data_IF_880947475800
#
_entry.id   IF_880947475800
#
_cell.length_a   1.000
_cell.length_b   1.000
_cell.length_c   1.000
_cell.angle_alpha   90.00
_cell.angle_beta   90.00
_cell.angle_gamma   90.00
#
_symmetry.space_group_name_H-M   'P 1'
#
loop_
_entity.id
_entity.type
_entity.pdbx_description
1 polymer ?
#
# COMPACT_ATOMS: atom_id res chain seq x y z
N UNK A 1 14.69 6.64 -28.41
CA UNK A 1 13.72 5.82 -28.48
C UNK A 1 12.48 7.06 -28.59
N UNK A 2 11.45 6.19 -29.03
CA UNK A 2 9.71 7.26 -28.72
C UNK A 2 9.30 7.46 -27.28
N UNK A 3 8.96 8.39 -26.69
CA UNK A 3 8.79 8.14 -25.49
C UNK A 3 6.91 7.63 -25.70
N UNK A 4 6.70 6.51 -24.87
CA UNK A 4 6.09 6.16 -24.95
C UNK A 4 4.39 6.75 -24.01
N UNK A 5 2.89 6.64 -24.26
CA UNK A 5 2.34 7.15 -23.53
C UNK A 5 1.01 6.17 -23.18
N UNK A 6 0.60 6.11 -21.73
CA UNK A 6 -0.26 5.37 -20.99
C UNK A 6 -1.44 6.25 -20.77
N UNK A 7 -2.48 5.70 -21.17
CA UNK A 7 -4.02 6.05 -20.80
C UNK A 7 -4.62 5.73 -19.39
N UNK A 8 -5.83 5.78 -19.06
CA UNK A 8 -5.60 5.66 -17.36
C UNK A 8 -5.92 3.94 -17.54
N UNK A 9 -6.64 3.20 -18.77
CA UNK A 9 -6.75 1.67 -18.84
C UNK A 9 -5.45 0.77 -18.91
N UNK A 10 -4.56 1.38 -19.59
CA UNK A 10 -3.08 0.89 -19.65
C UNK A 10 -2.44 0.86 -18.43
N UNK A 11 -2.42 2.42 -18.02
CA UNK A 11 -2.09 2.67 -16.24
C UNK A 11 -2.23 1.39 -15.42
N UNK A 12 -3.96 1.33 -15.24
CA UNK A 12 -4.50 0.73 -14.41
C UNK A 12 -3.74 -0.90 -14.45
N UNK A 13 -3.79 -1.37 -15.91
CA UNK A 13 -2.42 -2.67 -15.85
C UNK A 13 -1.46 -2.69 -15.56
N UNK A 14 -0.52 -1.51 -15.52
CA UNK A 14 0.81 -1.38 -15.60
C UNK A 14 1.09 -1.18 -13.48
N UNK A 15 -0.25 -0.20 -13.29
CA UNK A 15 -0.10 -0.13 -11.81
C UNK A 15 -0.28 -1.45 -11.06
N UNK A 16 -1.10 -2.20 -11.77
CA UNK A 16 -1.13 -4.11 -11.25
C UNK A 16 0.19 -4.75 -11.36
N UNK A 17 0.80 -4.46 -12.01
CA UNK A 17 1.60 -5.05 -11.90
C UNK A 17 3.19 -4.82 -10.82
N UNK A 18 4.16 -5.74 -10.50
CA UNK A 18 4.99 -5.90 -10.00
C UNK A 18 6.39 -4.69 -10.42
N UNK A 19 7.07 -4.16 -9.64
CA UNK A 19 7.76 -3.32 -10.23
C UNK A 19 8.92 -4.25 -10.61
N UNK A 20 9.30 -4.96 -10.49
CA UNK A 20 10.47 -6.31 -10.95
C UNK A 20 9.67 -6.87 -12.00
N UNK A 21 8.18 -6.88 -12.83
CA UNK A 21 7.96 -7.47 -13.48
C UNK A 21 8.05 -9.24 -13.71
N UNK A 22 8.61 -9.71 -12.30
CA UNK A 22 9.27 -10.70 -12.60
C UNK A 22 7.90 -11.90 -11.90
N UNK A 23 6.59 -11.38 -11.19
CA UNK A 23 5.65 -12.16 -10.78
C UNK A 23 4.71 -12.03 -11.11
N UNK A 24 3.97 -12.73 -12.19
CA UNK A 24 2.92 -12.94 -11.92
C UNK A 24 1.98 -13.97 -10.80
N UNK A 25 1.44 -12.72 -10.41
CA UNK A 25 0.76 -12.92 -9.03
C UNK A 25 -0.75 -12.24 -9.35
N UNK A 26 -1.86 -12.57 -8.43
CA UNK A 26 -2.96 -12.07 -8.83
C UNK A 26 -2.91 -10.76 -8.36
N UNK A 27 -3.98 -9.65 -8.53
CA UNK A 27 -3.85 -8.24 -8.16
C UNK A 27 -3.59 -7.73 -7.00
N UNK A 28 -2.44 -7.12 -6.37
CA UNK A 28 -2.10 -7.31 -5.11
C UNK A 28 -3.25 -5.68 -4.80
N UNK A 29 -3.24 -5.42 -5.51
CA UNK A 29 -4.10 -3.52 -5.21
C UNK A 29 -5.53 -3.99 -5.68
N UNK A 30 -6.59 -3.38 -5.08
CA UNK A 30 -8.07 -3.24 -5.55
C UNK A 30 -7.90 -1.91 -5.51
N UNK A 31 -7.50 -1.51 -6.54
CA UNK A 31 -7.65 0.30 -7.26
C UNK A 31 -8.38 0.07 -8.70
N UNK A 32 -9.45 1.10 -8.65
CA UNK A 32 -10.34 1.36 -10.11
C UNK A 32 -10.11 2.23 -10.86
N UNK A 33 -10.47 2.24 -12.25
CA UNK A 33 -10.28 3.70 -12.57
C UNK A 33 -10.87 4.67 -11.99
N UNK A 34 -11.86 4.95 -11.56
CA UNK A 34 -12.06 6.03 -10.65
C UNK A 34 -11.68 6.27 -9.87
N UNK A 35 -10.88 5.86 -8.99
CA UNK A 35 -9.91 6.08 -7.88
C UNK A 35 -8.77 6.89 -8.65
N UNK A 36 -8.24 6.20 -9.62
CA UNK A 36 -6.85 6.68 -10.56
C UNK A 36 -7.62 8.23 -11.14
N UNK A 37 -8.50 8.35 -11.76
CA UNK A 37 -8.65 9.50 -12.14
C UNK A 37 -9.11 10.49 -11.16
N UNK A 38 -9.36 10.00 -10.11
CA UNK A 38 -9.67 11.56 -8.87
C UNK A 38 -8.19 11.47 -8.16
N UNK A 39 -7.30 10.69 -8.54
CA UNK A 39 -5.48 10.98 -7.94
C UNK A 39 -5.14 11.78 -9.11
N UNK A 40 -5.39 11.63 -10.56
CA UNK A 40 -5.15 12.33 -11.01
C UNK A 40 -5.36 13.67 -11.22
N UNK A 41 -6.19 13.86 -10.89
CA UNK A 41 -7.38 15.24 -11.54
C UNK A 41 -6.59 15.97 -10.13
N UNK A 42 -6.74 15.41 -8.95
CA UNK A 42 -6.38 16.27 -7.68
C UNK A 42 -4.69 16.78 -8.05
N UNK A 43 -3.60 15.93 -8.26
CA UNK A 43 -2.15 15.98 -8.69
C UNK A 43 -2.23 17.06 -9.70
N UNK A 44 -2.82 17.32 -10.99
CA UNK A 44 -2.93 17.65 -12.10
C UNK A 44 -3.50 19.69 -11.65
N UNK A 45 -4.72 19.50 -10.94
CA UNK A 45 -5.16 20.57 -10.31
C UNK A 45 -4.54 20.90 -9.27
N UNK A 46 -3.86 20.43 -8.54
CA UNK A 46 -2.41 21.28 -7.23
C UNK A 46 -1.27 21.91 -8.36
N UNK A 47 -0.84 20.73 -9.65
CA UNK A 47 0.35 21.84 -9.93
C UNK A 47 -0.54 23.00 -10.16
N UNK A 48 -1.60 23.33 -11.01
CA UNK A 48 -2.06 24.23 -11.54
C UNK A 48 -2.40 25.26 -10.51
N UNK A 49 -2.35 24.91 -9.36
CA UNK A 49 -2.67 25.98 -8.37
C UNK A 49 -1.30 26.45 -7.64
N UNK A 50 -0.11 25.64 -8.33
CA UNK A 50 0.77 25.89 -7.74
C UNK A 50 1.63 24.95 -6.40
N UNK A 51 0.86 24.36 -6.11
CA UNK A 51 0.97 23.57 -5.43
C UNK A 51 2.80 23.01 -5.09
N UNK A 52 2.85 22.31 -4.02
CA UNK A 52 4.37 21.78 -3.79
C UNK A 52 4.12 20.21 -3.85
N UNK A 53 4.85 19.31 -4.39
CA UNK A 53 5.06 18.18 -4.05
C UNK A 53 5.22 17.81 -2.56
N UNK A 54 4.30 17.28 -2.92
CA UNK A 54 3.66 16.50 -0.74
C UNK A 54 3.02 17.00 -0.10
N UNK A 55 2.48 18.39 -0.89
CA UNK A 55 1.32 19.40 -0.23
C UNK A 55 0.48 19.01 -0.48
N UNK A 56 -1.03 19.33 0.82
CA UNK A 56 -2.37 18.48 0.53
C UNK A 56 -3.00 20.06 1.10
N UNK A 57 -4.00 21.01 0.56
CA UNK A 57 -4.44 22.03 0.46
C UNK A 57 -6.37 21.89 -0.02
N UNK A 58 -6.83 22.70 0.39
CA UNK A 58 -8.09 23.04 0.08
C UNK A 58 -8.09 24.14 -0.89
N UNK A 59 -8.45 23.67 -2.09
CA UNK A 59 -8.78 24.71 -3.34
C UNK A 59 -9.72 24.56 -3.94
N UNK A 60 -10.38 25.29 -4.31
CA UNK A 60 -11.75 25.93 -5.60
C UNK A 60 -11.05 26.00 -6.84
N UNK A 61 -11.87 25.77 -7.40
CA UNK A 61 -11.46 25.33 -8.58
C UNK A 61 -12.66 25.19 -9.82
N UNK A 62 -12.88 25.70 -11.07
CA UNK A 62 -13.94 25.73 -12.30
C UNK A 62 -13.62 24.37 -12.77
N UNK A 63 -14.73 23.67 -12.89
CA UNK A 63 -15.56 22.03 -13.27
C UNK A 63 -15.41 22.42 -15.01
N UNK A 64 -15.44 21.49 -15.45
CA UNK A 64 -15.84 21.76 -16.99
C UNK A 64 -17.09 22.34 -17.19
N UNK A 65 -18.16 22.51 -16.16
CA UNK A 65 -19.72 23.14 -16.14
C UNK A 65 -19.87 24.21 -15.65
N UNK A 66 -18.52 24.70 -15.36
CA UNK A 66 -18.36 26.35 -15.04
C UNK A 66 -19.02 26.45 -13.36
N UNK A 67 -19.14 25.64 -12.39
CA UNK A 67 -19.51 25.76 -11.26
C UNK A 67 -17.86 25.43 -10.44
N UNK A 68 -17.74 26.47 -9.64
CA UNK A 68 -16.95 26.40 -8.70
C UNK A 68 -17.33 25.41 -7.92
N UNK A 69 -16.08 25.10 -7.52
CA UNK A 69 -16.58 23.70 -6.42
C UNK A 69 -15.04 23.61 -5.49
N UNK A 70 -15.21 23.68 -4.20
CA UNK A 70 -14.04 23.55 -3.09
C UNK A 70 -13.58 21.83 -3.03
N UNK A 71 -12.49 21.11 -2.85
CA UNK A 71 -11.52 20.10 -3.12
C UNK A 71 -10.58 20.24 -2.74
N UNK A 72 -10.01 19.28 -2.01
CA UNK A 72 -8.90 18.94 -1.61
C UNK A 72 -7.85 18.15 -2.16
N UNK A 73 -6.79 18.93 -2.85
CA UNK A 73 -6.19 18.81 -3.78
C UNK A 73 -4.44 18.21 -3.02
N UNK A 74 -4.10 17.78 -4.19
CA UNK A 74 -2.83 17.09 -3.51
C UNK A 74 -1.69 16.89 -4.65
N UNK A 75 -0.48 17.32 -4.85
CA UNK A 75 0.45 17.09 -5.40
C UNK A 75 1.39 15.88 -5.27
N UNK A 76 1.37 14.88 -5.83
CA UNK A 76 2.21 13.43 -5.37
C UNK A 76 3.66 13.86 -5.78
N UNK A 77 4.53 13.12 -4.89
CA UNK A 77 5.85 13.12 -5.48
C UNK A 77 6.31 12.69 -7.07
N UNK A 78 7.15 13.64 -7.73
CA UNK A 78 7.84 12.98 -8.95
C UNK A 78 8.51 12.36 -9.17
N UNK A 79 9.39 11.17 -10.00
CA UNK A 79 10.42 10.27 -10.09
C UNK A 79 10.41 10.07 -11.44
N UNK A 80 11.50 9.80 -11.61
CA UNK A 80 12.15 9.78 -13.10
C UNK A 80 12.67 10.83 -13.21
N UNK A 81 13.43 11.05 -15.14
CA UNK A 81 13.71 12.27 -15.66
C UNK A 81 13.22 13.37 -15.88
N UNK A 82 11.99 12.90 -16.42
CA UNK A 82 11.41 14.03 -17.08
C UNK A 82 9.63 13.59 -17.07
N UNK A 83 8.96 13.69 -16.00
CA UNK A 83 7.71 13.09 -15.87
C UNK A 83 6.81 14.19 -16.43
N UNK A 84 5.91 13.54 -17.20
CA UNK A 84 4.39 14.58 -18.47
C UNK A 84 3.82 13.49 -18.03
N UNK A 85 2.66 14.68 -18.00
CA UNK A 85 0.86 14.84 -18.00
C UNK A 85 0.31 14.96 -19.18
N UNK A 86 -0.23 14.69 -19.69
CA UNK A 86 -1.22 15.34 -20.89
C UNK A 86 -3.21 15.26 -19.93
N UNK A 87 -3.65 16.57 -19.88
CA UNK A 87 -4.92 16.49 -19.21
C UNK A 87 -6.05 16.82 -19.69
N UNK A 88 -6.92 16.57 -19.50
CA UNK A 88 -8.48 17.72 -20.01
C UNK A 88 -8.23 19.00 -19.91
N UNK A 89 -7.93 18.98 -18.42
CA UNK A 89 -7.73 20.04 -17.66
C UNK A 89 -6.82 21.28 -18.10
N UNK A 90 -6.00 21.00 -19.12
CA UNK A 90 -5.50 21.62 -19.91
C UNK A 90 -5.62 22.86 -20.51
N UNK A 91 -7.29 22.41 -21.19
CA UNK A 91 -7.63 23.28 -21.89
C UNK A 91 -8.12 24.64 -21.12
N UNK A 92 -8.42 24.72 -19.86
CA UNK A 92 -8.94 25.71 -18.83
C UNK A 92 -7.61 26.47 -18.06
N UNK A 93 -7.17 25.82 -17.93
CA UNK A 93 -5.35 26.07 -16.96
C UNK A 93 -4.41 26.51 -17.74
N UNK A 94 -3.89 25.74 -18.72
CA UNK A 94 -2.49 25.71 -19.14
C UNK A 94 -2.64 26.67 -20.24
N UNK A 95 -2.15 27.99 -19.64
CA UNK A 95 -1.78 29.06 -21.08
C UNK A 95 -0.97 28.25 -22.57
N UNK A 96 -1.66 28.14 -23.72
CA UNK A 96 -0.95 28.12 -24.74
C UNK A 96 0.12 28.79 -24.97
N UNK A 97 1.19 27.68 -25.18
CA UNK A 97 2.18 28.13 -25.99
C UNK A 97 2.28 28.80 -27.18
N UNK A 98 2.80 30.19 -27.23
CA UNK A 98 2.98 30.81 -28.95
C UNK A 98 3.24 30.10 -29.89
N UNK A 99 4.45 29.35 -29.30
CA UNK A 99 5.07 28.79 -30.17
C UNK A 99 3.94 27.46 -30.90
N UNK A 100 3.64 26.90 -30.34
CA UNK A 100 2.33 25.51 -30.52
C UNK A 100 1.64 26.68 -31.42
N UNK A 101 1.33 27.71 -31.18
CA UNK A 101 -0.09 28.28 -31.73
C UNK A 101 0.64 28.64 -33.06
N UNK A 102 2.08 28.91 -33.70
CA UNK A 102 2.55 29.20 -34.74
C UNK A 102 2.42 28.17 -35.50
N UNK A 103 2.80 27.16 -35.17
CA UNK A 103 3.25 25.74 -35.39
C UNK A 103 1.80 24.96 -36.17
N UNK A 104 0.80 25.07 -35.31
CA UNK A 104 -0.30 25.11 -35.89
C UNK A 104 -1.15 25.55 -36.82
N UNK A 105 -0.80 26.75 -36.87
CA UNK A 105 -1.23 27.73 -37.84
C UNK A 105 -0.57 27.19 -39.05
N UNK A 106 0.33 26.62 -39.18
CA UNK A 106 1.41 26.36 -40.71
C UNK A 106 0.85 25.12 -41.01
N UNK A 107 -0.05 24.58 -40.08
CA UNK A 107 0.08 22.81 -40.22
C UNK A 107 0.64 22.22 -40.49
N UNK A 108 2.07 22.40 -40.02
CA UNK A 108 2.78 20.92 -39.13
C UNK A 108 2.30 20.18 -38.17
N UNK A 109 1.93 18.89 -38.45
CA UNK A 109 1.80 17.58 -37.69
C UNK A 109 2.90 17.70 -37.39
N UNK A 110 2.83 18.28 -35.69
CA UNK A 110 4.80 17.37 -34.69
C UNK A 110 4.29 16.34 -34.15
N UNK A 111 5.19 16.16 -33.60
CA UNK A 111 5.02 14.73 -32.58
C UNK A 111 4.18 14.81 -31.73
N UNK A 112 3.20 15.78 -31.25
CA UNK A 112 2.39 16.01 -30.53
C UNK A 112 1.08 15.82 -30.90
N UNK A 113 1.10 15.49 -32.68
CA UNK A 113 -0.15 15.81 -32.89
C UNK A 113 -0.68 13.86 -32.87
N UNK A 114 0.36 12.84 -33.25
CA UNK A 114 -0.03 11.67 -32.38
C UNK A 114 -0.43 11.48 -31.39
N UNK A 115 0.35 11.90 -30.20
CA UNK A 115 0.13 11.73 -28.98
C UNK A 115 -1.48 12.74 -28.82
N UNK A 116 -1.90 13.95 -29.53
CA UNK A 116 -3.34 14.11 -29.41
C UNK A 116 -4.00 13.54 -30.07
N UNK A 117 -4.11 12.56 -30.94
CA UNK A 117 -4.77 11.34 -31.13
C UNK A 117 -4.77 10.52 -30.40
N UNK A 118 -4.06 10.08 -29.66
CA UNK A 118 -4.16 9.16 -28.65
C UNK A 118 -5.03 9.72 -27.50
N UNK A 119 -4.73 11.36 -27.16
CA UNK A 119 -5.07 12.02 -26.23
C UNK A 119 -6.86 11.70 -26.36
N UNK A 120 -7.38 12.22 -27.37
CA UNK A 120 -8.69 12.27 -27.77
C UNK A 120 -10.08 10.80 -27.36
N UNK A 121 -8.72 9.26 -27.60
CA UNK A 121 -9.33 7.95 -27.43
C UNK A 121 -9.09 7.66 -26.17
N UNK A 122 -8.67 8.26 -24.78
CA UNK A 122 -8.10 8.16 -23.21
C UNK A 122 -9.60 8.14 -22.73
N UNK A 123 -10.24 8.20 -22.86
CA UNK A 123 -11.84 8.04 -22.06
C UNK A 123 -12.14 9.24 -21.57
N UNK A 124 -12.89 9.85 -20.75
CA UNK A 124 -13.15 10.96 -19.91
C UNK A 124 -13.37 11.07 -18.64
N UNK A 125 -13.09 11.94 -17.62
CA UNK A 125 -11.74 13.02 -18.50
C UNK A 125 -10.29 12.58 -19.07
N UNK A 126 -10.11 12.87 -19.90
CA UNK A 126 -8.50 11.87 -20.67
C UNK A 126 -7.48 12.54 -19.75
N UNK A 127 -6.90 11.40 -19.78
CA UNK A 127 -5.39 11.79 -19.19
C UNK A 127 -4.48 10.61 -19.92
N UNK A 128 -3.19 11.19 -20.32
CA UNK A 128 -2.14 10.33 -21.23
C UNK A 128 -0.97 10.31 -20.07
N UNK A 129 -0.01 9.62 -19.77
CA UNK A 129 1.10 10.04 -19.01
C UNK A 129 2.71 9.06 -19.41
N UNK A 130 3.11 9.93 -19.34
CA UNK A 130 4.70 9.33 -19.96
C UNK A 130 4.85 7.79 -18.55
N UNK A 131 5.97 7.20 -18.87
CA UNK A 131 6.71 5.95 -18.04
C UNK A 131 6.90 6.57 -16.81
N UNK A 132 7.96 7.85 -16.62
CA UNK A 132 8.30 8.23 -15.25
C UNK A 132 6.80 9.03 -14.43
N UNK A 133 6.09 9.38 -15.08
CA UNK A 133 4.92 10.17 -14.39
C UNK A 133 4.08 8.70 -13.69
N UNK A 134 3.94 7.62 -14.63
CA UNK A 134 3.09 6.19 -14.54
C UNK A 134 3.58 6.06 -13.46
N UNK A 135 4.98 5.72 -13.11
CA UNK A 135 5.98 5.02 -12.68
C UNK A 135 5.32 5.77 -10.90
N UNK A 136 5.44 6.90 -10.87
CA UNK A 136 5.11 7.78 -9.64
C UNK A 136 4.02 8.00 -9.34
N UNK A 137 2.65 7.60 -10.08
CA UNK A 137 1.37 7.43 -10.02
C UNK A 137 1.63 6.12 -9.13
N UNK A 138 1.65 4.79 -9.79
CA UNK A 138 2.13 4.00 -9.04
C UNK A 138 2.65 3.80 -7.46
N UNK A 139 3.99 4.36 -7.84
CA UNK A 139 4.58 4.76 -6.13
C UNK A 139 3.03 5.26 -5.13
N UNK A 140 2.48 6.25 -6.02
CA UNK A 140 1.46 6.88 -4.89
C UNK A 140 0.50 6.00 -4.37
N UNK A 141 -0.23 5.32 -5.54
CA UNK A 141 -1.28 4.54 -5.15
C UNK A 141 -0.68 3.55 -4.29
N UNK A 142 0.30 2.84 -4.18
CA UNK A 142 1.10 2.09 -3.73
C UNK A 142 1.44 2.67 -2.10
N UNK A 143 1.79 3.74 -2.01
CA UNK A 143 1.65 4.94 -0.64
C UNK A 143 -0.16 4.73 0.27
N UNK A 144 -0.70 4.57 -0.72
CA UNK A 144 -2.28 5.19 -0.49
C UNK A 144 -3.05 3.69 0.26
N UNK A 145 -2.60 2.97 -0.51
CA UNK A 145 -3.38 1.60 -0.38
C UNK A 145 -2.67 0.34 0.77
N UNK A 146 -1.31 0.83 1.12
CA UNK A 146 -0.13 0.01 1.75
C UNK A 146 -0.17 0.81 3.55
N UNK A 147 0.04 0.60 4.18
CA UNK A 147 -0.74 -0.98 4.89
C UNK A 147 -1.84 -1.34 4.61
N UNK A 148 -2.25 -2.04 3.99
CA UNK A 148 -3.83 -2.81 3.22
C UNK A 148 -4.49 -3.24 4.81
N UNK A 149 -5.32 -2.10 5.05
CA UNK A 149 -5.96 -2.71 6.71
C UNK A 149 -7.32 -3.32 5.94
N UNK A 150 -7.37 -4.92 6.36
CA UNK A 150 -8.11 -5.79 6.05
C UNK A 150 -8.81 -7.02 7.37
N UNK A 151 -9.06 -6.15 8.15
CA UNK A 151 -9.45 -6.70 9.43
C UNK A 151 -10.92 -7.33 8.98
N UNK A 152 -11.24 -8.26 8.32
CA UNK A 152 -12.35 -9.19 8.04
C UNK A 152 -13.56 -9.32 8.93
N UNK A 153 -12.31 -9.89 10.13
CA UNK A 153 -13.14 -10.48 11.65
C UNK A 153 -13.88 -9.00 12.18
N UNK A 154 -15.38 -10.04 12.76
CA UNK A 154 -16.19 -8.96 13.31
C UNK A 154 -16.34 -10.13 14.52
N UNK A 155 -16.97 -9.68 15.44
CA UNK A 155 -17.02 -10.58 17.05
C UNK A 155 -18.69 -10.97 16.49
N UNK A 156 -18.72 -12.16 16.94
CA UNK A 156 -20.29 -12.99 16.54
C UNK A 156 -21.53 -11.82 17.61
N UNK A 157 -22.57 -11.22 16.93
CA UNK A 157 -23.45 -10.45 18.02
C UNK A 157 -23.86 -11.48 19.14
N UNK A 158 -24.29 -10.48 20.19
CA UNK A 158 -24.76 -11.03 21.28
C UNK A 158 -25.48 -11.96 21.27
N UNK A 159 -26.94 -11.49 20.34
CA UNK A 159 -27.64 -12.57 19.91
C UNK A 159 -27.29 -13.69 19.52
N UNK A 160 -26.43 -14.05 18.65
CA UNK A 160 -25.81 -15.14 17.61
C UNK A 160 -25.53 -15.64 18.98
N UNK A 161 -24.46 -15.34 19.90
CA UNK A 161 -23.84 -15.88 20.96
C UNK A 161 -25.35 -16.74 21.59
N UNK A 162 -26.26 -15.93 22.24
CA UNK A 162 -27.02 -16.49 22.84
C UNK A 162 -27.98 -17.55 22.23
N UNK A 163 -27.98 -17.47 20.92
CA UNK A 163 -28.65 -18.37 19.97
C UNK A 163 -27.91 -20.06 19.87
N UNK A 164 -26.28 -19.77 20.15
CA UNK A 164 -25.71 -20.55 20.30
C UNK A 164 -25.58 -21.44 21.38
N UNK A 165 -26.29 -20.87 22.77
CA UNK A 165 -26.39 -21.09 24.31
C UNK A 165 -27.53 -21.80 24.41
N UNK A 166 -27.87 -22.89 24.51
CA UNK A 166 -28.76 -23.83 24.92
C UNK A 166 -28.53 -24.27 26.39
N UNK A 167 -29.45 -23.34 26.92
CA UNK A 167 -29.94 -23.68 28.85
C UNK A 167 -29.94 -25.32 28.79
N UNK A 168 -30.58 -26.36 28.34
CA UNK A 168 -29.99 -27.71 28.93
C UNK A 168 -28.91 -28.47 28.20
N UNK A 169 -28.18 -28.08 26.86
CA UNK A 169 -26.81 -27.82 26.82
C UNK A 169 -25.81 -27.55 27.83
N UNK A 170 -26.45 -26.22 28.12
CA UNK A 170 -24.99 -25.53 29.42
C UNK A 170 -25.42 -26.47 30.81
N UNK A 171 -26.11 -26.99 31.25
CA UNK A 171 -26.81 -27.70 32.27
C UNK A 171 -25.92 -28.87 32.25
N UNK A 172 -25.75 -29.69 31.53
CA UNK A 172 -25.05 -31.15 31.35
C UNK A 172 -23.70 -30.83 30.18
N UNK A 173 -23.85 -30.11 29.83
CA UNK A 173 -21.94 -30.28 28.58
C UNK A 173 -21.49 -28.76 28.30
N UNK A 174 -21.80 -27.89 29.70
CA UNK A 174 -20.92 -26.16 29.87
C UNK A 174 -19.41 -26.46 29.34
N UNK A 175 -18.87 -27.63 29.35
CA UNK A 175 -17.20 -27.12 28.60
C UNK A 175 -17.47 -27.81 27.25
N UNK A 176 -17.97 -28.41 27.00
CA UNK A 176 -18.00 -28.77 25.43
C UNK A 176 -18.41 -28.17 24.79
N UNK A 177 -19.55 -27.32 25.33
CA UNK A 177 -20.49 -26.07 24.39
C UNK A 177 -19.68 -25.24 24.63
N UNK A 178 -18.90 -24.49 25.48
CA UNK A 178 -18.19 -23.56 25.55
C UNK A 178 -16.77 -23.69 24.56
N UNK A 179 -16.36 -24.85 24.70
CA UNK A 179 -15.11 -24.97 23.79
C UNK A 179 -15.26 -24.97 22.33
N UNK A 180 -16.33 -25.71 22.15
CA UNK A 180 -16.65 -25.41 20.59
C UNK A 180 -16.92 -24.46 19.99
N UNK A 181 -18.01 -23.13 21.04
CA UNK A 181 -17.61 -21.73 20.41
C UNK A 181 -16.23 -21.29 20.31
N UNK A 182 -15.34 -21.35 21.46
CA UNK A 182 -13.82 -20.32 21.36
C UNK A 182 -13.21 -21.53 20.33
N UNK A 183 -13.43 -22.60 19.62
CA UNK A 183 -12.77 -23.33 18.67
C UNK A 183 -13.23 -22.56 17.37
N UNK A 184 -14.58 -22.41 17.22
CA UNK A 184 -15.29 -21.85 16.20
C UNK A 184 -14.48 -20.03 15.79
N UNK A 185 -14.29 -19.25 17.53
CA UNK A 185 -13.87 -18.59 17.14
C UNK A 185 -12.61 -18.29 16.63
N UNK A 186 -11.54 -19.30 17.14
CA UNK A 186 -10.28 -19.18 17.02
C UNK A 186 -10.29 -19.57 15.01
N UNK A 187 -10.50 -20.46 14.88
CA UNK A 187 -10.70 -21.17 13.74
C UNK A 187 -10.80 -19.26 12.50
N UNK A 188 -11.92 -19.07 12.74
CA UNK A 188 -11.96 -17.43 12.05
C UNK A 188 -11.08 -16.32 12.46
N UNK A 189 -10.33 -16.46 13.90
CA UNK A 189 -9.41 -15.61 13.87
C UNK A 189 -7.58 -15.84 13.23
N UNK A 190 -7.61 -17.59 13.04
CA UNK A 190 -6.77 -18.07 11.92
C UNK A 190 -7.01 -17.76 10.41
N UNK A 191 -8.09 -17.90 9.96
CA UNK A 191 -8.82 -17.25 8.47
C UNK A 191 -8.33 -16.59 8.33
N UNK A 192 -8.74 -15.00 8.97
CA UNK A 192 -8.58 -14.20 9.15
C UNK A 192 -6.89 -13.69 8.87
N UNK A 193 -6.66 -14.37 9.54
CA UNK A 193 -4.52 -14.09 10.30
C UNK A 193 -4.02 -14.59 8.59
N UNK A 194 -4.34 -15.65 8.27
CA UNK A 194 -3.82 -16.40 6.64
C UNK A 194 -3.98 -15.09 5.77
N UNK A 195 -5.45 -14.63 5.62
CA UNK A 195 -5.38 -13.90 4.90
C UNK A 195 -4.78 -12.48 4.83
N UNK A 196 -4.24 -11.98 5.94
CA UNK A 196 -3.73 -10.83 6.17
C UNK A 196 -2.08 -11.25 6.13
N UNK A 197 -1.66 -11.97 6.30
CA UNK A 197 -0.41 -12.51 6.01
C UNK A 197 -0.10 -12.69 4.75
N UNK A 198 -0.78 -13.47 3.68
CA UNK A 198 -0.87 -13.39 2.50
C UNK A 198 -0.63 -12.25 1.70
N UNK A 199 -1.20 -10.76 2.20
CA UNK A 199 -1.09 -9.66 2.39
C UNK A 199 -0.06 -8.60 2.79
N UNK A 200 0.26 -9.52 3.70
CA UNK A 200 1.35 -8.54 4.83
C UNK A 200 3.12 -9.12 4.06
N UNK A 201 3.20 -10.34 3.61
CA UNK A 201 4.32 -11.07 2.78
C UNK A 201 4.23 -10.43 1.11
N UNK A 202 3.23 -10.29 0.44
CA UNK A 202 3.00 -9.43 -0.94
C UNK A 202 3.76 -8.02 -1.07
N UNK A 203 3.27 -7.23 0.12
CA UNK A 203 4.06 -6.19 0.28
C UNK A 203 5.76 -6.20 0.63
N UNK A 204 5.91 -7.07 1.52
CA UNK A 204 7.44 -7.20 1.79
C UNK A 204 8.24 -7.68 0.22
N UNK A 205 7.43 -8.03 -0.83
CA UNK A 205 7.92 -9.03 -2.31
C UNK A 205 8.66 -7.97 -2.29
N UNK A 206 8.41 -6.50 -2.48
CA UNK A 206 8.94 -5.19 -2.98
C UNK A 206 9.91 -4.92 -2.38
N UNK A 207 10.32 -4.67 -1.29
CA UNK A 207 12.21 -4.76 -0.52
C UNK A 207 12.55 -6.04 -0.83
N UNK A 208 11.90 -7.39 -0.82
CA UNK A 208 12.97 -8.39 -1.27
C UNK A 208 12.89 -7.93 -2.85
N UNK A 209 12.63 -7.23 -3.81
CA UNK A 209 13.22 -7.18 -5.23
C UNK A 209 14.01 -5.62 -4.50
N UNK A 210 14.12 -4.96 -4.28
CA UNK A 210 15.16 -4.25 -3.70
C UNK A 210 16.96 -4.66 -3.13
N UNK A 211 16.22 -6.15 -2.27
CA UNK A 211 17.43 -6.56 -1.83
C UNK A 211 18.05 -7.41 -2.86
N UNK A 212 17.42 -8.25 -3.72
CA UNK A 212 18.09 -8.73 -4.56
C UNK A 212 18.47 -8.05 -5.93
N UNK A 213 18.04 -6.81 -6.18
CA UNK A 213 18.75 -5.74 -7.33
C UNK A 213 20.25 -5.63 -6.34
N UNK A 214 20.01 -4.73 -5.44
CA UNK A 214 20.84 -4.37 -4.52
C UNK A 214 22.24 -5.21 -4.57
N UNK A 215 22.12 -6.88 -4.45
CA UNK A 215 22.81 -7.90 -4.13
C UNK A 215 23.47 -8.25 -5.33
N UNK A 216 22.60 -8.27 -6.29
CA UNK A 216 23.26 -8.52 -7.98
C UNK A 216 24.34 -7.41 -8.56
N UNK A 217 24.15 -6.10 -7.74
CA UNK A 217 24.96 -5.51 -8.09
C UNK A 217 26.33 -5.22 -7.17
N UNK A 218 26.15 -6.26 -6.46
CA UNK A 218 27.59 -6.08 -5.10
C UNK A 218 29.08 -6.00 -6.04
N UNK A 219 29.07 -7.09 -6.84
CA UNK A 219 30.33 -7.28 -7.45
C UNK A 219 30.87 -5.97 -8.42
N UNK A 220 29.60 -5.16 -9.10
CA UNK A 220 30.07 -4.02 -9.43
C UNK A 220 30.40 -2.99 -8.68
N UNK A 221 29.73 -2.88 -7.64
CA UNK A 221 30.18 -1.93 -6.55
C UNK A 221 31.65 -1.88 -5.97
N UNK A 222 31.89 -2.90 -5.17
CA UNK A 222 32.99 -3.48 -5.05
C UNK A 222 34.00 -3.15 -6.24
N UNK A 223 33.85 -3.10 -7.44
CA UNK A 223 35.08 -3.09 -8.64
C UNK A 223 34.98 -1.33 -8.57
N UNK A 224 34.07 -0.50 -8.28
CA UNK A 224 33.95 0.85 -8.80
C UNK A 224 34.38 2.05 -7.68
N UNK A 225 33.33 1.00 -6.27
CA UNK A 225 33.77 1.71 -5.32
C UNK A 225 34.14 1.31 -4.07
N UNK A 226 35.86 0.61 -4.37
CA UNK A 226 36.55 -0.04 -3.22
C UNK A 226 36.91 0.63 -1.89
N UNK A 227 36.57 1.79 -1.25
CA UNK A 227 36.77 2.64 -0.74
C UNK A 227 35.50 2.50 0.27
N UNK A 228 34.37 1.49 -0.13
CA UNK A 228 33.35 1.42 0.96
C UNK A 228 33.76 -0.18 1.72
N UNK A 229 33.08 0.21 2.92
CA UNK A 229 33.00 -0.90 3.82
C UNK A 229 32.43 -2.02 3.56
N UNK A 230 32.31 -2.86 2.85
CA UNK A 230 31.26 -4.11 2.49
C UNK A 230 30.84 -4.87 3.92
N UNK A 231 31.37 -4.84 4.61
CA UNK A 231 31.10 -5.45 6.08
C UNK A 231 30.18 -5.07 6.47
N UNK A 232 29.79 -3.90 6.62
CA UNK A 232 28.65 -3.19 7.02
C UNK A 232 27.97 -2.92 6.47
N UNK A 233 27.74 -3.46 4.98
CA UNK A 233 26.72 -3.09 4.13
C UNK A 233 26.16 -3.97 3.81
N UNK A 234 26.78 -5.39 3.76
CA UNK A 234 26.50 -6.59 3.84
C UNK A 234 25.78 -7.05 4.70
N UNK A 235 26.17 -6.57 6.36
CA UNK A 235 25.37 -6.26 7.76
C UNK A 235 24.43 -6.38 7.78
N UNK A 236 24.04 -5.30 6.88
CA UNK A 236 22.84 -4.50 6.66
C UNK A 236 22.05 -5.43 5.85
N UNK A 237 22.21 -5.96 4.73
CA UNK A 237 21.78 -6.57 4.11
C UNK A 237 21.18 -7.74 4.43
N UNK A 238 21.67 -8.66 5.06
CA UNK A 238 21.32 -9.59 6.06
C UNK A 238 20.12 -9.23 7.09
N UNK A 239 20.46 -8.15 7.66
CA UNK A 239 19.75 -8.07 8.81
C UNK A 239 18.13 -7.64 8.05
N UNK A 240 18.03 -6.95 7.31
CA UNK A 240 16.55 -6.83 6.48
C UNK A 240 16.19 -8.08 5.78
N UNK A 241 17.06 -9.04 4.91
CA UNK A 241 16.82 -10.19 4.58
C UNK A 241 16.39 -10.91 6.03
N UNK A 242 17.07 -11.16 7.27
CA UNK A 242 16.48 -11.81 8.03
C UNK A 242 15.08 -11.27 8.46
N UNK A 243 14.67 -9.93 9.38
CA UNK A 243 13.50 -9.21 9.18
C UNK A 243 12.42 -9.82 8.46
N UNK A 244 12.52 -9.45 6.94
CA UNK A 244 11.64 -10.38 6.39
C UNK A 244 11.31 -11.92 6.16
N UNK A 245 12.59 -13.06 5.84
CA UNK A 245 12.45 -14.32 6.29
C UNK A 245 11.44 -14.33 8.17
N UNK A 246 11.87 -13.37 8.94
CA UNK A 246 10.71 -13.61 9.93
C UNK A 246 9.14 -13.29 9.63
N UNK A 247 9.15 -12.56 8.85
CA UNK A 247 8.00 -12.02 8.34
C UNK A 247 7.52 -12.92 7.49
N UNK A 248 8.04 -13.40 7.05
CA UNK A 248 7.44 -14.82 5.73
C UNK A 248 6.94 -16.24 6.38
N UNK A 249 7.57 -16.22 7.33
CA UNK A 249 7.93 -18.03 8.51
C UNK A 249 7.22 -17.23 9.50
N UNK A 250 6.40 -16.35 9.77
CA UNK A 250 5.40 -16.06 11.33
C UNK A 250 4.46 -17.41 11.55
N UNK A 251 4.34 -17.57 12.43
CA UNK A 251 3.25 -18.61 12.78
C UNK A 251 2.28 -17.71 13.43
N UNK A 252 0.77 -18.48 13.17
CA UNK A 252 -0.64 -17.69 14.16
C UNK A 252 -0.49 -17.82 15.61
N UNK A 253 -0.58 -17.10 15.97
CA UNK A 253 -0.37 -17.14 17.87
C UNK A 253 -1.52 -17.01 18.12
N UNK A 254 -2.32 -18.33 19.39
CA UNK A 254 -3.11 -17.61 19.56
C UNK A 254 -3.31 -16.50 21.02
N UNK A 255 -3.99 -15.44 20.92
CA UNK A 255 -3.70 -14.67 22.46
C UNK A 255 -4.28 -14.78 23.32
N UNK A 256 -5.33 -15.79 23.21
CA UNK A 256 -5.87 -16.43 24.87
C UNK A 256 -5.65 -18.04 24.68
N UNK A 257 -5.55 -18.71 26.54
CA UNK A 257 -5.14 -20.12 26.68
C UNK A 257 -7.25 -20.62 26.62
N UNK A 258 -7.52 -21.83 25.75
CA UNK A 258 -9.00 -21.76 25.80
C UNK A 258 -8.97 -22.81 27.07
N UNK A 259 -8.37 -23.63 27.76
CA UNK A 259 -8.57 -23.73 29.11
C UNK A 259 -9.06 -22.81 30.24
N UNK A 260 -8.77 -22.14 30.49
CA UNK A 260 -8.27 -20.75 31.64
C UNK A 260 -9.34 -20.17 30.87
N UNK A 261 -10.03 -19.70 29.88
CA UNK A 261 -11.15 -19.10 29.22
C UNK A 261 -12.69 -20.02 29.63
N UNK A 262 -12.49 -20.84 29.50
CA UNK A 262 -13.38 -22.14 29.98
C UNK A 262 -13.79 -22.17 31.00
N UNK A 263 -12.43 -22.03 31.96
CA UNK A 263 -12.65 -22.05 33.38
C UNK A 263 -12.85 -20.41 34.24
N UNK A 264 -12.96 -19.61 33.00
CA UNK A 264 -13.20 -18.39 33.44
C UNK A 264 -14.99 -18.40 33.45
N UNK A 265 -15.19 -19.03 32.39
CA UNK A 265 -17.08 -18.67 32.12
C UNK A 265 -17.59 -19.64 33.03
N UNK A 266 -16.57 -20.82 32.98
CA UNK A 266 -17.51 -21.71 34.24
C UNK A 266 -17.70 -21.00 35.63
N UNK A 267 -16.92 -20.54 35.93
CA UNK A 267 -16.76 -19.54 37.47
C UNK A 267 -17.79 -18.61 37.15
N UNK A 268 -17.75 -17.74 36.32
CA UNK A 268 -18.71 -17.02 36.10
C UNK A 268 -20.46 -17.10 36.07
N UNK A 269 -20.69 -18.51 34.89
CA UNK A 269 -22.05 -19.35 34.93
C UNK A 269 -22.57 -19.58 36.38
N UNK A 270 -22.09 -20.79 37.09
CA UNK A 270 -21.75 -20.58 38.53
C UNK A 270 -22.47 -19.70 39.68
N UNK A 271 -21.63 -18.86 39.70
CA UNK A 271 -22.14 -17.39 39.91
C UNK A 271 -23.46 -16.66 39.97
N UNK A 272 -24.29 -17.22 39.38
CA UNK A 272 -25.28 -16.51 38.51
C UNK A 272 -26.67 -17.16 38.98
N UNK A 273 -27.57 -16.83 39.59
CA UNK A 273 -28.81 -17.16 40.56
C UNK A 273 -29.91 -16.38 39.83
N UNK A 274 -30.14 -15.97 39.08
CA UNK A 274 -31.43 -15.28 37.97
C UNK A 274 -31.37 -15.95 36.88
N UNK A 275 -32.79 -15.99 36.18
CA UNK A 275 -33.45 -16.91 35.18
C UNK A 275 -32.79 -16.06 33.80
N UNK A 276 -31.62 -14.99 34.04
CA UNK A 276 -30.79 -14.55 32.84
C UNK A 276 -29.73 -15.04 32.54
N UNK A 277 -28.92 -15.90 33.01
CA UNK A 277 -27.92 -16.39 33.04
C UNK A 277 -27.37 -17.18 31.75
N UNK A 278 -28.43 -17.36 30.72
CA UNK A 278 -27.71 -17.61 28.71
C UNK A 278 -27.56 -16.07 28.40
N UNK A 279 -28.36 -15.20 28.74
CA UNK A 279 -28.02 -13.46 28.11
C UNK A 279 -26.80 -12.96 29.02
N UNK A 280 -26.24 -12.92 30.03
CA UNK A 280 -25.43 -12.75 31.15
C UNK A 280 -24.17 -13.47 30.30
N UNK A 281 -23.85 -14.51 30.37
CA UNK A 281 -22.84 -15.55 29.71
C UNK A 281 -22.63 -14.79 28.58
N UNK A 282 -23.88 -15.19 27.40
CA UNK A 282 -23.90 -14.76 26.14
C UNK A 282 -22.80 -13.02 26.53
N UNK A 283 -23.14 -12.01 26.87
CA UNK A 283 -22.54 -10.74 27.04
C UNK A 283 -20.87 -10.85 27.03
N UNK A 284 -20.89 -11.56 28.27
CA UNK A 284 -19.60 -11.87 28.84
C UNK A 284 -18.51 -12.33 27.44
N UNK A 285 -19.04 -13.85 26.90
CA UNK A 285 -18.49 -14.03 25.79
C UNK A 285 -18.27 -13.25 24.02
N UNK A 286 -19.48 -12.62 24.17
CA UNK A 286 -19.39 -11.27 23.37
C UNK A 286 -17.92 -10.34 23.80
N UNK A 287 -17.80 -9.91 24.65
CA UNK A 287 -17.16 -8.72 25.22
C UNK A 287 -15.82 -9.53 25.26
N UNK A 288 -15.76 -10.88 25.64
CA UNK A 288 -14.36 -11.77 25.13
C UNK A 288 -13.84 -11.39 24.26
N UNK A 289 -14.71 -11.94 22.81
CA UNK A 289 -14.39 -12.17 21.54
C UNK A 289 -13.95 -10.41 20.88
N UNK A 290 -14.69 -9.81 21.10
CA UNK A 290 -14.73 -8.03 21.20
C UNK A 290 -13.08 -7.73 21.20
N UNK A 291 -12.85 -8.09 22.74
CA UNK A 291 -11.24 -7.98 23.52
C UNK A 291 -10.33 -8.57 22.61
N UNK A 292 -10.33 -9.77 22.16
CA UNK A 292 -9.22 -11.01 21.70
C UNK A 292 -9.21 -9.99 20.07
N UNK A 293 -9.73 -9.77 19.38
CA UNK A 293 -9.83 -9.63 18.39
C UNK A 293 -9.69 -7.77 18.15
N UNK A 294 -9.64 -7.23 19.14
CA UNK A 294 -8.99 -5.82 19.60
C UNK A 294 -7.62 -6.27 19.57
N UNK A 295 -7.11 -6.98 20.39
CA UNK A 295 -5.83 -7.28 20.43
C UNK A 295 -4.69 -7.94 19.36
N UNK A 296 -5.75 -8.11 18.49
CA UNK A 296 -5.41 -9.11 17.21
C UNK A 296 -4.88 -8.08 16.40
N UNK A 297 -6.14 -6.69 16.12
CA UNK A 297 -5.74 -5.95 15.66
C UNK A 297 -4.34 -5.36 15.54
N UNK A 298 -4.27 -4.60 17.19
CA UNK A 298 -3.09 -4.16 17.80
C UNK A 298 -1.68 -5.07 17.08
N UNK A 299 -2.04 -5.80 17.46
CA UNK A 299 -0.88 -6.67 17.00
C UNK A 299 -0.50 -6.64 15.53
N UNK A 300 -1.43 -7.07 14.80
CA UNK A 300 -1.26 -6.51 13.09
C UNK A 300 -0.80 -5.11 12.98
N UNK A 301 -0.80 -4.59 13.46
CA UNK A 301 -1.05 -3.05 13.17
C UNK A 301 0.47 -2.66 13.56
N UNK A 302 1.28 -2.86 14.57
CA UNK A 302 2.26 -3.10 15.14
C UNK A 302 2.70 -3.47 14.26
N UNK A 303 2.89 -5.08 13.55
CA UNK A 303 3.76 -5.69 12.81
C UNK A 303 4.19 -4.85 11.03
N UNK A 304 3.43 -4.35 10.69
CA UNK A 304 3.36 -3.81 9.84
C UNK A 304 3.76 -2.33 10.03
N UNK A 305 3.37 -1.60 11.01
CA UNK A 305 4.38 -0.37 11.28
C UNK A 305 6.07 -0.69 11.41
N UNK A 306 6.05 -1.84 11.82
CA UNK A 306 7.54 -2.61 11.81
C UNK A 306 8.43 -2.60 10.79
N UNK A 307 7.53 -3.55 10.05
CA UNK A 307 7.65 -3.77 8.04
C UNK A 307 7.74 -1.96 7.18
N UNK A 308 7.56 -1.01 7.84
CA UNK A 308 7.45 0.21 6.87
C UNK A 308 8.68 0.92 7.86
N UNK A 309 8.66 1.33 8.65
CA UNK A 309 10.01 1.42 9.49
C UNK A 309 11.46 0.50 9.05
N UNK A 310 11.48 -0.58 8.99
CA UNK A 310 12.76 -1.56 8.56
C UNK A 310 12.69 -0.82 7.07
N UNK A 311 11.47 -1.24 6.03
CA UNK A 311 11.54 -0.95 4.35
C UNK A 311 12.24 0.76 4.76
N UNK A 312 11.74 1.72 5.31
CA UNK A 312 12.00 3.23 5.23
C UNK A 312 13.92 3.08 5.56
N UNK A 313 14.27 2.78 6.89
CA UNK A 313 15.43 2.96 7.06
C UNK A 313 16.47 2.02 6.45
N UNK A 314 15.67 0.80 5.70
CA UNK A 314 16.62 0.56 4.21
C UNK A 314 17.11 1.03 3.27
N UNK A 315 16.03 2.09 2.90
CA UNK A 315 15.52 2.92 1.47
C UNK A 315 16.57 3.90 1.73
N UNK A 316 17.10 4.21 2.67
CA UNK A 316 17.55 6.07 3.40
C UNK A 316 19.04 5.56 3.81
N UNK A 317 19.64 4.04 4.03
CA UNK A 317 20.39 3.41 4.72
C UNK A 317 21.44 3.21 3.10
N UNK A 318 20.50 2.76 1.91
CA UNK A 318 21.49 2.84 0.88
C UNK A 318 21.57 4.03 0.06
N UNK A 319 20.45 4.69 -0.07
CA UNK A 319 21.18 6.30 -0.71
C UNK A 319 21.94 7.04 0.58
N UNK A 320 22.24 6.79 1.74
CA UNK A 320 23.43 7.76 2.73
C UNK A 320 24.48 6.80 1.87
N UNK A 321 24.82 5.39 1.91
CA UNK A 321 25.77 4.49 1.87
C UNK A 321 26.19 4.77 -0.03
N UNK A 322 25.57 4.95 -0.53
CA UNK A 322 25.90 5.17 -2.24
C UNK A 322 26.15 6.79 -2.58
N UNK A 323 25.71 7.33 -1.85
CA UNK A 323 26.39 9.37 -1.55
C UNK A 323 28.11 9.00 -1.62
N UNK A 324 28.18 7.46 -0.66
CA UNK A 324 29.53 8.07 -0.59
C UNK A 324 30.55 7.16 -1.34
N UNK A 325 29.97 6.82 -2.38
CA UNK A 325 31.04 6.53 -3.81
C UNK A 325 31.54 7.82 -3.99
N UNK A 326 33.02 7.63 -4.30
CA UNK A 326 34.06 8.58 -4.84
C UNK A 326 33.22 9.49 -6.21
N UNK A 327 33.38 7.95 -7.13
CA UNK A 327 33.23 8.19 -8.48
C UNK A 327 31.75 8.99 -8.88
N UNK A 328 31.88 10.37 -9.76
CA UNK A 328 30.33 10.90 -10.01
C UNK A 328 29.62 9.83 -10.62
N UNK A 329 30.15 9.51 -11.49
CA UNK A 329 29.45 8.51 -13.12
C UNK A 329 28.92 7.49 -12.01
N UNK A 330 29.48 6.61 -11.47
CA UNK A 330 29.01 5.55 -10.15
C UNK A 330 27.94 6.13 -9.82
N UNK A 331 28.17 6.96 -8.86
CA UNK A 331 27.60 7.57 -7.64
C UNK A 331 25.93 7.64 -7.91
N UNK A 332 25.71 8.54 -9.10
CA UNK A 332 25.29 8.78 -10.48
C UNK A 332 24.18 7.81 -10.53
N UNK A 333 25.07 6.31 -10.87
CA UNK A 333 24.05 5.13 -11.54
C UNK A 333 23.44 4.76 -10.60
N UNK A 334 24.51 4.48 -9.23
CA UNK A 334 23.39 3.84 -8.16
C UNK A 334 22.29 4.41 -7.57
N UNK A 335 22.63 5.83 -7.33
CA UNK A 335 21.84 6.49 -6.56
C UNK A 335 20.18 6.80 -7.82
N UNK A 336 20.71 6.64 -9.01
CA UNK A 336 19.76 7.07 -10.08
C UNK A 336 18.60 5.52 -10.28
N UNK A 337 19.43 4.29 -9.94
CA UNK A 337 18.89 2.87 -9.95
C UNK A 337 17.44 2.67 -8.70
N UNK A 338 18.23 3.31 -7.38
CA UNK A 338 17.31 3.61 -6.65
C UNK A 338 15.70 4.30 -7.00
N UNK A 339 16.21 5.71 -7.67
CA UNK A 339 15.26 6.37 -7.61
C UNK A 339 13.84 5.73 -9.20
N UNK A 340 14.99 5.70 -9.76
CA UNK A 340 13.92 5.07 -11.14
C UNK A 340 13.32 3.83 -11.39
N UNK A 341 13.99 2.90 -10.26
CA UNK A 341 13.82 1.34 -10.48
C UNK A 341 12.84 1.27 -9.23
N UNK A 342 12.87 2.11 -7.88
CA UNK A 342 12.51 2.16 -6.68
C UNK A 342 11.69 2.89 -6.27
N UNK A 343 11.71 4.32 -6.51
CA UNK A 343 11.29 5.50 -5.91
C UNK A 343 11.25 5.95 -4.87
N UNK A 344 13.10 5.77 -4.84
CA UNK A 344 13.37 6.11 -3.74
C UNK A 344 14.24 7.44 -3.88
N UNK A 345 13.34 8.32 -2.97
CA UNK A 345 14.22 10.32 -2.99
C UNK A 345 15.26 9.77 -2.55
N UNK A 346 16.79 10.39 -3.20
CA UNK A 346 17.92 10.65 -2.82
C UNK A 346 17.97 12.25 -2.34
N UNK A 347 17.07 13.09 -2.51
CA UNK A 347 17.46 14.35 -1.97
C UNK A 347 16.26 15.02 -1.23
N UNK A 348 16.05 14.16 0.00
CA UNK A 348 15.38 14.65 0.71
C UNK A 348 15.71 14.50 2.27
#
# INVERSE_FOLDING_TARGET
MKEKYYNVKEALEYIRSYPSGRIEKEFYMDITEKQIRDILKKDVLGKYRQLSEGEQKIETYIKFKEKEVADTLYVFPKFGKNPKIFSSWDSLYKKEDKLVKQLQRQGLKTPEAKIREEFKNSGKPAYLMNEDYLFSLKLEIERRQLPIKIFRIQPRTSSTIKQLLNEEMLETNFELTIITLLEEFERRLKEDWFENQKLCIEQAEKVGELLEDVRGRTEILQSVAPELSLDSYNSRLEEVEEFYNNLKNQEFTLSFEMEESVSKFKKFYMKQVNKNVISSLGNKIYEFEKYQINKYKEEIEEQNKNRVITEILFKRYLVEFYKNINDSFWRENFLSNLEDNFGIKINR
#
